data_IF_782668516515
#
_entry.id   IF_782668516515
#
_cell.length_a   1.000
_cell.length_b   1.000
_cell.length_c   1.000
_cell.angle_alpha   90.00
_cell.angle_beta   90.00
_cell.angle_gamma   90.00
#
_symmetry.space_group_name_H-M   'P 1'
#
loop_
_entity.id
_entity.type
_entity.pdbx_description
1 polymer ?
#
# COMPACT_ATOMS: atom_id res chain seq x y z
N UNK A 1 -3.66 -14.29 -60.28
CA UNK A 1 -2.96 -14.25 -59.50
C UNK A 1 -3.45 -14.81 -58.32
N UNK A 2 -3.17 -15.50 -57.29
CA UNK A 2 -3.93 -16.31 -56.66
C UNK A 2 -3.95 -15.85 -55.02
N UNK A 3 -5.11 -15.66 -54.75
CA UNK A 3 -5.01 -15.24 -53.12
C UNK A 3 -4.84 -15.82 -52.42
N UNK A 4 -4.10 -16.30 -51.09
CA UNK A 4 -4.64 -17.50 -50.63
C UNK A 4 -5.24 -17.33 -49.15
N UNK A 5 -6.19 -17.16 -48.95
CA UNK A 5 -6.86 -16.95 -47.38
C UNK A 5 -6.20 -18.64 -46.47
N UNK A 6 -5.87 -17.49 -45.59
CA UNK A 6 -5.82 -18.18 -44.61
C UNK A 6 -6.93 -18.82 -43.57
N UNK A 7 -7.16 -19.71 -43.33
CA UNK A 7 -8.50 -20.35 -42.80
C UNK A 7 -7.72 -20.59 -41.35
N UNK A 8 -8.57 -20.16 -40.18
CA UNK A 8 -7.86 -20.37 -38.65
C UNK A 8 -8.81 -21.55 -38.61
N UNK A 9 -8.42 -22.65 -38.26
CA UNK A 9 -8.97 -23.23 -37.88
C UNK A 9 -9.41 -23.42 -36.20
N UNK A 10 -10.40 -23.29 -35.84
CA UNK A 10 -10.98 -23.12 -34.00
C UNK A 10 -11.23 -24.47 -33.95
N UNK A 11 -10.44 -24.47 -32.98
CA UNK A 11 -10.62 -25.75 -32.04
C UNK A 11 -10.55 -25.45 -30.96
N UNK A 12 -12.53 -26.00 -30.97
CA UNK A 12 -13.18 -26.64 -29.68
C UNK A 12 -12.39 -27.36 -28.89
N UNK A 13 -11.37 -27.19 -27.56
CA UNK A 13 -11.81 -27.77 -26.70
C UNK A 13 -12.72 -28.04 -25.60
N UNK A 14 -13.20 -29.31 -25.65
CA UNK A 14 -13.99 -29.14 -24.28
C UNK A 14 -13.91 -29.32 -23.05
N UNK A 15 -14.32 -28.66 -22.07
CA UNK A 15 -13.89 -28.78 -20.83
C UNK A 15 -14.21 -29.82 -20.06
N UNK A 16 -13.61 -30.65 -19.71
CA UNK A 16 -13.11 -32.35 -18.77
C UNK A 16 -12.94 -31.25 -17.35
N UNK A 17 -13.40 -31.57 -16.40
CA UNK A 17 -13.12 -31.15 -15.35
C UNK A 17 -12.22 -32.23 -15.16
N UNK A 18 -10.76 -31.86 -14.70
CA UNK A 18 -9.48 -32.75 -13.11
C UNK A 18 -8.10 -32.22 -13.49
N UNK A 19 -8.61 -31.49 -13.40
CA UNK A 19 -6.94 -30.85 -12.66
C UNK A 19 -6.94 -30.53 -11.45
N UNK A 20 -7.48 -30.61 -10.44
CA UNK A 20 -7.09 -30.23 -8.82
C UNK A 20 -5.79 -30.21 -8.55
N UNK A 21 -4.86 -29.09 -8.03
CA UNK A 21 -3.14 -29.29 -7.60
C UNK A 21 -3.06 -30.03 -6.08
N UNK A 22 -2.16 -31.25 -5.86
CA UNK A 22 -1.82 -31.65 -5.17
C UNK A 22 -2.16 -31.45 -3.48
N UNK A 23 -2.17 -30.26 -3.46
CA UNK A 23 -1.53 -28.99 -2.27
C UNK A 23 -2.86 -29.08 -1.27
N UNK A 24 -3.89 -29.33 -1.65
CA UNK A 24 -5.45 -28.90 -1.57
C UNK A 24 -5.42 -30.37 -0.31
N UNK A 25 -5.23 -31.75 -0.80
CA UNK A 25 -5.47 -32.86 0.01
C UNK A 25 -4.93 -32.76 0.97
N UNK A 26 -3.86 -32.28 1.94
CA UNK A 26 -3.14 -32.58 3.06
C UNK A 26 -4.02 -31.87 4.09
N UNK A 27 -4.80 -30.99 3.66
CA UNK A 27 -5.46 -29.96 4.93
C UNK A 27 -7.00 -30.42 5.39
N UNK A 28 -7.52 -31.12 4.65
CA UNK A 28 -8.72 -31.08 5.09
C UNK A 28 -9.43 -31.92 6.22
N UNK A 29 -8.62 -33.52 6.34
CA UNK A 29 -9.05 -34.30 6.94
C UNK A 29 -9.09 -33.83 8.74
N UNK A 30 -8.45 -33.06 8.97
CA UNK A 30 -7.93 -32.97 10.38
C UNK A 30 -8.76 -32.23 11.39
N UNK A 31 -9.69 -31.53 10.47
CA UNK A 31 -11.31 -30.67 10.98
C UNK A 31 -12.24 -31.27 11.13
N UNK A 32 -12.22 -32.28 10.33
CA UNK A 32 -13.97 -32.83 10.31
C UNK A 32 -14.24 -34.01 10.52
N UNK A 33 -13.31 -34.62 11.84
CA UNK A 33 -13.52 -35.68 13.49
C UNK A 33 -13.63 -34.59 14.52
N UNK A 34 -13.51 -33.83 14.45
CA UNK A 34 -13.81 -33.37 15.92
C UNK A 34 -14.64 -32.69 16.53
N UNK A 35 -15.99 -32.82 15.59
CA UNK A 35 -17.33 -32.07 15.43
C UNK A 35 -18.11 -32.86 15.79
N UNK A 36 -18.24 -34.41 16.48
CA UNK A 36 -19.25 -35.70 16.28
C UNK A 36 -18.88 -36.39 17.00
N UNK A 37 -19.37 -35.58 18.63
CA UNK A 37 -19.70 -37.16 19.71
C UNK A 37 -19.22 -36.32 21.11
N UNK A 38 -19.79 -35.63 21.50
CA UNK A 38 -19.97 -35.53 23.43
C UNK A 38 -21.11 -34.71 23.59
N UNK A 39 -22.25 -35.17 24.02
CA UNK A 39 -23.03 -34.76 24.87
C UNK A 39 -22.98 -33.71 26.14
N UNK A 40 -23.23 -32.82 25.91
CA UNK A 40 -23.42 -31.97 27.85
C UNK A 40 -22.19 -31.13 28.28
N UNK A 41 -21.38 -30.30 27.60
CA UNK A 41 -21.04 -29.15 27.86
C UNK A 41 -20.69 -28.07 27.21
N UNK A 42 -21.64 -27.16 27.65
CA UNK A 42 -21.60 -25.90 26.75
C UNK A 42 -20.66 -25.04 27.79
N UNK A 43 -19.07 -24.81 27.16
CA UNK A 43 -18.08 -24.28 27.66
C UNK A 43 -18.57 -23.26 26.14
N UNK A 44 -18.54 -22.25 26.99
CA UNK A 44 -18.12 -20.73 25.78
C UNK A 44 -17.30 -20.78 25.56
N UNK A 45 -17.15 -20.66 24.12
CA UNK A 45 -16.52 -19.90 22.96
C UNK A 45 -15.65 -19.06 23.53
N UNK A 46 -15.83 -18.37 24.49
CA UNK A 46 -14.96 -17.17 25.24
C UNK A 46 -13.61 -17.38 25.91
N UNK A 47 -13.81 -18.74 26.56
CA UNK A 47 -13.11 -19.21 26.95
C UNK A 47 -11.52 -20.10 26.65
N UNK A 48 -12.27 -20.91 25.48
CA UNK A 48 -10.91 -21.16 24.51
C UNK A 48 -9.89 -20.20 23.79
N UNK A 49 -10.40 -18.99 23.41
CA UNK A 49 -9.52 -18.11 22.48
C UNK A 49 -8.53 -17.66 23.90
N UNK A 50 -8.32 -17.93 25.08
CA UNK A 50 -7.97 -17.53 25.81
C UNK A 50 -6.46 -18.05 26.03
N UNK A 51 -6.14 -19.07 26.06
CA UNK A 51 -5.20 -19.97 25.71
C UNK A 51 -4.47 -20.59 24.81
N UNK A 52 -4.52 -19.85 23.58
CA UNK A 52 -4.21 -20.19 22.49
C UNK A 52 -2.96 -19.26 22.30
N UNK A 53 -1.61 -19.52 22.41
CA UNK A 53 -0.28 -18.78 22.52
C UNK A 53 0.26 -18.19 21.20
N UNK A 54 -0.46 -18.57 19.80
CA UNK A 54 -0.73 -17.61 18.93
C UNK A 54 -1.56 -16.47 18.65
N UNK A 55 -2.39 -16.71 19.33
CA UNK A 55 -3.24 -15.23 19.58
C UNK A 55 -3.27 -14.29 20.20
N UNK A 56 -2.19 -14.36 21.53
CA UNK A 56 -1.91 -13.45 21.83
C UNK A 56 -0.71 -12.51 21.23
N UNK A 57 0.40 -13.67 20.47
CA UNK A 57 1.33 -12.97 19.28
C UNK A 57 0.50 -11.28 18.58
N UNK A 58 -0.64 -11.96 17.67
CA UNK A 58 -1.71 -11.12 17.21
C UNK A 58 -2.28 -9.89 17.67
N UNK A 59 -2.18 -9.38 19.11
CA UNK A 59 -2.82 -8.85 19.39
C UNK A 59 -1.54 -7.53 19.99
N UNK A 60 -0.64 -7.95 20.20
CA UNK A 60 0.67 -7.45 20.35
C UNK A 60 1.01 -6.77 19.21
N UNK A 61 0.90 -6.92 18.04
CA UNK A 61 1.62 -5.83 17.06
C UNK A 61 0.29 -4.93 16.26
N UNK A 62 -0.80 -4.89 17.35
CA UNK A 62 -1.87 -3.17 17.34
C UNK A 62 -1.07 -2.21 17.95
N UNK A 63 -0.33 -1.71 16.76
CA UNK A 63 0.47 -0.23 17.95
C UNK A 63 -0.36 0.73 18.32
N UNK A 64 -0.41 0.90 19.45
CA UNK A 64 -0.95 2.05 20.73
C UNK A 64 -1.03 3.01 19.62
N UNK A 65 -2.05 3.78 19.35
CA UNK A 65 -2.28 5.28 18.93
C UNK A 65 -1.87 6.25 19.50
N UNK A 66 -0.80 6.78 19.07
CA UNK A 66 -0.35 8.15 19.60
C UNK A 66 -1.07 9.26 19.81
N UNK A 67 -1.76 9.40 20.88
CA UNK A 67 -2.68 10.61 21.08
C UNK A 67 -1.49 11.63 21.60
N UNK A 68 -1.74 13.15 21.47
CA UNK A 68 -1.04 13.90 21.30
C UNK A 68 -0.27 14.13 22.25
N UNK A 69 0.80 15.65 22.07
CA UNK A 69 1.60 16.19 22.95
C UNK A 69 1.76 15.91 24.02
N UNK A 70 2.48 15.20 24.86
CA UNK A 70 2.84 14.94 26.72
C UNK A 70 4.67 15.21 26.45
N UNK A 71 4.65 16.24 27.47
CA UNK A 71 6.18 16.77 28.04
C UNK A 71 7.25 15.35 27.81
N UNK A 72 8.35 16.18 27.78
CA UNK A 72 9.76 15.80 27.36
C UNK A 72 9.88 14.52 28.63
N UNK A 73 10.32 13.53 28.15
CA UNK A 73 10.41 12.19 29.52
C UNK A 73 11.50 12.81 30.20
N UNK A 74 11.05 13.17 31.52
CA UNK A 74 12.09 13.46 32.98
C UNK A 74 13.41 12.14 32.47
N UNK A 75 14.40 11.77 32.51
CA UNK A 75 15.70 11.19 32.21
C UNK A 75 14.82 10.28 32.99
N UNK A 76 14.69 9.12 32.85
CA UNK A 76 14.71 7.69 34.34
C UNK A 76 15.93 7.66 34.37
N UNK A 77 16.50 8.18 35.76
CA UNK A 77 17.43 7.38 36.19
C UNK A 77 18.08 6.30 35.93
N UNK A 78 18.98 5.66 35.11
CA UNK A 78 19.55 4.22 35.23
C UNK A 78 20.08 4.01 36.72
N UNK A 79 18.96 2.47 36.82
CA UNK A 79 19.09 2.27 38.30
C UNK A 79 20.57 1.38 37.85
N UNK A 80 21.18 1.95 38.91
CA UNK A 80 22.74 1.46 38.84
C UNK A 80 22.73 -0.12 39.44
N UNK A 81 23.05 -0.86 38.41
CA UNK A 81 23.24 -2.41 38.56
C UNK A 81 22.54 -2.71 39.81
N UNK A 82 21.99 -3.72 40.33
CA UNK A 82 22.46 -4.25 41.94
C UNK A 82 23.41 -5.33 41.76
N UNK A 83 24.42 -4.79 42.35
CA UNK A 83 25.77 -5.61 42.24
C UNK A 83 25.66 -7.06 43.19
N UNK A 84 25.30 -7.90 42.67
CA UNK A 84 25.15 -9.04 42.63
C UNK A 84 26.18 -9.56 44.12
N UNK A 85 26.13 -9.42 45.32
CA UNK A 85 26.97 -10.28 46.12
C UNK A 85 27.28 -11.43 45.94
N UNK A 86 28.77 -11.33 44.89
CA UNK A 86 29.37 -12.79 44.76
C UNK A 86 29.51 -13.43 45.94
N UNK A 87 29.18 -15.38 46.35
CA UNK A 87 29.95 -15.71 47.44
C UNK A 87 31.26 -15.56 47.01
N UNK A 88 32.23 -15.50 48.19
CA UNK A 88 33.40 -15.76 47.66
C UNK A 88 34.56 -17.23 47.58
N UNK A 89 33.44 -18.00 48.47
CA UNK A 89 33.50 -19.26 48.36
C UNK A 89 33.43 -19.96 47.17
N UNK A 90 32.39 -19.49 46.25
CA UNK A 90 31.79 -20.09 44.84
C UNK A 90 32.29 -18.92 43.62
N UNK A 91 33.52 -19.48 43.29
CA UNK A 91 34.22 -18.88 41.86
C UNK A 91 33.87 -19.41 40.76
N UNK A 92 33.19 -18.51 39.83
CA UNK A 92 32.42 -18.96 38.72
C UNK A 92 33.67 -19.25 37.50
N UNK A 93 33.78 -20.99 37.35
CA UNK A 93 34.13 -21.16 36.18
C UNK A 93 33.79 -20.25 35.12
N UNK A 94 35.17 -20.25 34.54
CA UNK A 94 35.13 -19.40 32.87
C UNK A 94 34.53 -20.44 32.25
N UNK A 95 33.49 -19.86 31.41
CA UNK A 95 32.80 -21.08 30.46
C UNK A 95 34.05 -21.20 29.04
N UNK A 96 33.95 -22.19 28.99
CA UNK A 96 34.51 -22.43 27.47
C UNK A 96 33.89 -23.01 26.37
N UNK A 97 33.73 -22.51 25.07
CA UNK A 97 32.64 -22.30 24.03
C UNK A 97 33.22 -22.73 22.97
N UNK A 98 34.47 -23.87 23.68
CA UNK A 98 35.01 -24.96 22.28
C UNK A 98 34.34 -25.70 21.65
N UNK A 99 33.96 -26.81 20.21
CA UNK A 99 33.35 -28.02 20.69
C UNK A 99 33.62 -29.03 21.89
N UNK A 100 32.08 -29.14 22.32
CA UNK A 100 32.10 -30.13 23.60
C UNK A 100 31.82 -28.99 24.64
N UNK A 101 32.41 -28.05 24.23
CA UNK A 101 32.30 -26.87 26.11
C UNK A 101 30.38 -26.28 25.81
N UNK A 102 30.74 -25.58 26.67
CA UNK A 102 28.94 -24.34 26.99
C UNK A 102 28.43 -23.46 25.54
N UNK A 103 27.34 -24.14 25.38
CA UNK A 103 26.57 -22.94 24.68
C UNK A 103 26.83 -21.77 24.36
N UNK A 104 27.35 -21.27 23.58
CA UNK A 104 27.60 -19.57 23.36
C UNK A 104 26.52 -18.75 23.86
N UNK A 105 26.50 -17.76 24.44
CA UNK A 105 25.34 -16.94 24.66
C UNK A 105 24.73 -16.31 23.41
N UNK A 106 23.45 -16.18 24.01
CA UNK A 106 22.73 -15.58 22.79
C UNK A 106 23.29 -14.45 22.52
N UNK A 107 23.21 -14.38 21.07
CA UNK A 107 24.16 -13.31 20.15
C UNK A 107 22.97 -12.34 18.99
N UNK A 108 22.49 -11.69 18.67
CA UNK A 108 22.44 -10.87 17.75
C UNK A 108 22.58 -11.02 16.48
N UNK A 109 21.83 -12.28 15.63
CA UNK A 109 22.16 -12.93 14.60
C UNK A 109 21.40 -12.17 13.41
N UNK A 110 20.74 -10.99 13.75
CA UNK A 110 20.09 -10.14 12.59
C UNK A 110 20.87 -10.32 11.40
N UNK A 111 22.37 -9.73 11.25
CA UNK A 111 23.14 -9.42 10.20
C UNK A 111 23.41 -10.79 9.38
N UNK A 112 23.52 -11.96 9.99
CA UNK A 112 23.93 -12.51 9.63
C UNK A 112 22.86 -13.95 8.89
N UNK A 113 21.47 -13.88 9.03
CA UNK A 113 20.66 -14.44 8.65
C UNK A 113 19.70 -14.47 7.38
N UNK A 114 19.45 -15.11 6.84
CA UNK A 114 19.50 -15.59 5.17
C UNK A 114 17.84 -15.26 5.44
N UNK A 115 17.51 -13.94 4.13
CA UNK A 115 16.62 -13.38 4.12
C UNK A 115 15.63 -14.69 3.02
N UNK A 116 14.34 -14.97 3.35
CA UNK A 116 13.16 -15.54 2.73
C UNK A 116 13.79 -14.78 0.79
N UNK A 117 13.62 -15.18 -0.43
CA UNK A 117 13.85 -14.76 -1.41
C UNK A 117 12.69 -13.91 -1.91
N UNK A 118 11.54 -13.72 -1.43
CA UNK A 118 10.65 -12.72 -1.18
C UNK A 118 11.19 -11.73 -0.66
N UNK A 119 11.41 -11.37 0.27
CA UNK A 119 12.05 -10.19 0.88
C UNK A 119 13.53 -9.56 0.55
N UNK A 120 13.95 -10.72 -0.14
CA UNK A 120 15.44 -10.41 -1.17
C UNK A 120 15.23 -9.80 -2.28
N UNK A 121 14.14 -10.35 -2.98
CA UNK A 121 13.85 -9.42 -4.49
C UNK A 121 12.97 -8.31 -4.17
N UNK A 122 12.01 -8.28 -3.33
CA UNK A 122 11.64 -6.87 -2.71
C UNK A 122 12.13 -5.67 -2.58
N UNK A 123 13.50 -6.20 -1.67
CA UNK A 123 14.97 -5.47 -1.54
C UNK A 123 15.79 -4.77 -2.40
N UNK A 124 15.95 -5.62 -3.63
CA UNK A 124 16.34 -5.53 -4.56
C UNK A 124 15.68 -4.70 -5.59
N UNK A 125 14.54 -5.20 -5.69
CA UNK A 125 13.82 -4.02 -6.55
C UNK A 125 13.93 -2.76 -6.57
N UNK A 126 13.76 -2.77 -5.04
CA UNK A 126 13.80 -1.30 -4.09
C UNK A 126 15.26 -0.25 -4.62
N UNK A 127 16.06 -1.22 -4.07
CA UNK A 127 17.58 -0.88 -4.78
C UNK A 127 17.72 -0.23 -5.96
N UNK A 128 17.53 -1.39 -6.86
CA UNK A 128 17.49 -1.23 -8.28
C UNK A 128 16.39 0.07 -8.97
N UNK A 129 15.40 0.51 -8.35
CA UNK A 129 14.96 1.69 -8.46
C UNK A 129 15.32 3.11 -8.48
N UNK A 130 16.57 2.78 -7.34
CA UNK A 130 17.11 4.00 -7.10
C UNK A 130 18.27 3.98 -7.58
N UNK A 131 19.05 2.94 -7.95
CA UNK A 131 20.44 2.96 -8.51
C UNK A 131 20.30 3.40 -10.31
N UNK A 132 19.10 2.31 -10.87
CA UNK A 132 19.23 2.87 -12.38
C UNK A 132 18.63 4.10 -12.49
N UNK A 133 18.74 4.51 -13.79
CA UNK A 133 18.37 5.54 -14.34
C UNK A 133 17.07 5.93 -14.80
N UNK A 134 15.78 6.63 -14.49
CA UNK A 134 14.53 5.97 -14.68
C UNK A 134 13.81 7.14 -15.44
N UNK A 135 13.16 6.86 -16.95
CA UNK A 135 12.69 7.33 -17.35
C UNK A 135 11.41 8.33 -16.97
N UNK A 136 11.19 9.79 -17.03
CA UNK A 136 10.30 10.71 -17.03
C UNK A 136 8.98 9.89 -16.97
N UNK A 137 8.48 9.56 -17.74
CA UNK A 137 7.52 8.80 -17.50
C UNK A 137 7.07 8.07 -16.58
N UNK A 138 8.17 7.56 -16.09
CA UNK A 138 7.93 6.26 -14.35
C UNK A 138 8.20 7.33 -13.35
N UNK A 139 9.45 8.24 -13.69
CA UNK A 139 9.57 9.17 -12.46
C UNK A 139 8.47 10.21 -12.02
N UNK A 140 7.67 10.61 -12.75
CA UNK A 140 6.11 11.59 -12.49
C UNK A 140 5.40 10.82 -11.54
N UNK A 141 5.72 9.43 -11.23
CA UNK A 141 5.03 8.82 -10.15
C UNK A 141 6.02 8.68 -8.72
N UNK A 142 7.06 9.22 -8.88
CA UNK A 142 7.66 9.45 -7.20
C UNK A 142 6.79 10.73 -6.71
N UNK A 143 6.13 11.64 -7.50
CA UNK A 143 6.39 12.78 -6.92
C UNK A 143 4.87 12.52 -6.41
N UNK A 144 4.08 12.35 -5.16
CA UNK A 144 3.11 12.01 -4.54
C UNK A 144 2.48 13.53 -4.08
N UNK A 145 1.60 13.67 -3.66
CA UNK A 145 0.70 14.65 -2.84
C UNK A 145 0.96 14.92 -1.47
N UNK A 146 1.18 16.19 -0.86
CA UNK A 146 1.58 16.35 0.19
C UNK A 146 0.55 15.65 1.08
N UNK A 147 1.18 15.47 2.12
CA UNK A 147 0.28 14.48 3.57
C UNK A 147 -0.79 15.44 3.96
N UNK A 148 -0.85 16.70 3.77
CA UNK A 148 -1.97 17.44 4.21
C UNK A 148 -3.22 17.58 3.52
N UNK A 149 -2.76 18.16 2.12
CA UNK A 149 -3.95 18.20 0.67
C UNK A 149 -4.46 16.55 0.80
N UNK A 150 -3.55 15.68 0.64
CA UNK A 150 -4.29 13.93 0.25
C UNK A 150 -5.13 13.97 1.71
N UNK A 151 -4.55 14.44 3.25
CA UNK A 151 -6.03 13.55 4.00
C UNK A 151 -7.00 14.38 3.78
N UNK A 152 -6.98 15.83 3.51
CA UNK A 152 -8.36 16.30 2.91
C UNK A 152 -9.28 15.68 2.01
N UNK A 153 -8.28 15.50 0.65
CA UNK A 153 -9.06 14.77 -0.47
C UNK A 153 -9.71 13.41 -0.13
N UNK A 154 -8.91 12.92 0.72
CA UNK A 154 -9.32 11.20 1.33
C UNK A 154 -10.77 11.81 2.26
N UNK A 155 -10.91 12.50 2.85
CA UNK A 155 -11.64 12.97 4.18
C UNK A 155 -12.98 13.22 3.12
N UNK A 156 -13.18 13.86 1.53
CA UNK A 156 -13.68 14.68 0.66
C UNK A 156 -14.29 12.79 0.00
N UNK A 157 -13.27 12.21 0.00
CA UNK A 157 -13.45 11.23 -1.38
C UNK A 157 -14.30 10.42 -0.07
N UNK A 158 -14.39 10.29 1.14
CA UNK A 158 -14.86 8.98 1.99
C UNK A 158 -16.28 9.61 2.08
N UNK A 159 -17.07 11.19 2.01
CA UNK A 159 -18.35 11.59 1.71
C UNK A 159 -18.87 11.17 0.54
N UNK A 160 -17.82 10.88 -0.35
CA UNK A 160 -18.44 10.49 -1.46
C UNK A 160 -18.65 9.04 -1.99
N UNK A 161 -18.18 7.82 -0.94
CA UNK A 161 -18.10 6.61 -1.09
C UNK A 161 -19.19 6.04 -1.84
N UNK A 162 -19.34 4.83 -2.54
CA UNK A 162 -20.48 4.42 -3.27
C UNK A 162 -20.64 3.53 -2.08
N UNK A 163 -22.31 2.89 -2.12
CA UNK A 163 -23.05 2.23 -1.49
C UNK A 163 -22.35 0.70 -1.49
N UNK A 164 -22.43 0.17 -0.64
CA UNK A 164 -21.72 -1.05 -0.03
C UNK A 164 -22.88 -2.15 -0.66
N UNK A 165 -22.48 -3.63 -0.94
CA UNK A 165 -23.16 -4.40 -1.71
C UNK A 165 -24.63 -4.67 -1.07
N UNK A 166 -24.77 -4.66 0.27
CA UNK A 166 -25.78 -4.80 1.04
C UNK A 166 -26.90 -3.51 1.10
N UNK A 167 -26.38 -2.70 1.48
CA UNK A 167 -27.20 -1.25 1.26
C UNK A 167 -27.87 -1.23 -0.55
N UNK A 168 -26.86 -1.80 -1.61
CA UNK A 168 -27.43 -1.34 -2.72
C UNK A 168 -28.58 -2.77 -2.99
N UNK A 169 -28.47 -3.43 -2.71
CA UNK A 169 -29.50 -4.86 -2.40
C UNK A 169 -30.77 -4.10 -1.81
N UNK A 170 -31.01 -3.79 -0.73
CA UNK A 170 -32.20 -2.76 -0.07
C UNK A 170 -32.40 -1.80 -0.66
N UNK A 171 -31.96 -1.09 -1.29
CA UNK A 171 -32.16 -0.28 -1.93
C UNK A 171 -32.77 -0.47 -3.15
N UNK A 172 -32.64 -1.39 -3.89
CA UNK A 172 -33.10 -1.92 -5.00
C UNK A 172 -34.57 -3.19 -4.43
N UNK A 173 -34.63 -3.40 -3.55
CA UNK A 173 -35.53 -4.05 -2.77
C UNK A 173 -36.79 -3.10 -2.45
N UNK A 174 -36.17 -2.09 -1.81
CA UNK A 174 -37.65 -1.07 -1.43
C UNK A 174 -37.68 -0.54 -3.00
N UNK A 175 -37.03 -0.28 -3.59
CA UNK A 175 -37.40 0.54 -5.28
C UNK A 175 -38.42 -0.15 -6.10
N UNK A 176 -38.19 -1.63 -5.84
CA UNK A 176 -39.34 -2.82 -6.37
C UNK A 176 -40.50 -2.85 -5.73
N UNK A 177 -40.84 -3.01 -4.34
CA UNK A 177 -41.70 -2.82 -3.56
C UNK A 177 -42.29 -1.19 -4.10
N UNK A 178 -41.68 -0.41 -3.99
CA UNK A 178 -42.30 0.96 -4.43
C UNK A 178 -42.91 0.84 -6.11
N UNK A 179 -42.18 0.48 -6.82
CA UNK A 179 -42.63 0.30 -7.89
C UNK A 179 -44.05 -0.67 -8.08
N UNK A 180 -44.39 -1.86 -7.75
CA UNK A 180 -45.26 -2.32 -7.39
C UNK A 180 -46.52 -1.78 -6.63
N UNK A 181 -46.45 -1.00 -5.24
CA UNK A 181 -47.14 -0.49 -5.13
C UNK A 181 -47.73 0.48 -6.32
N UNK A 182 -47.25 0.66 -7.25
CA UNK A 182 -47.89 2.00 -7.98
C UNK A 182 -47.18 3.23 -7.55
N UNK A 183 -46.19 3.82 -6.63
CA UNK A 183 -45.95 4.56 -6.57
C UNK A 183 -44.41 5.00 -7.19
N UNK A 184 -44.64 5.90 -7.98
CA UNK A 184 -43.39 6.79 -8.75
C UNK A 184 -42.29 6.52 -7.33
N UNK A 185 -40.72 5.45 -7.86
CA UNK A 185 -39.83 5.91 -7.02
C UNK A 185 -39.00 6.76 -7.31
N UNK A 186 -39.10 8.38 -6.77
CA UNK A 186 -38.01 9.59 -7.26
C UNK A 186 -36.99 9.07 -6.38
N UNK A 187 -36.05 8.60 -7.25
CA UNK A 187 -34.68 7.82 -6.50
C UNK A 187 -33.91 8.99 -7.03
N UNK A 188 -33.36 10.45 -6.72
CA UNK A 188 -32.29 11.04 -7.68
C UNK A 188 -31.12 10.29 -7.49
N UNK A 189 -30.08 9.93 -8.87
CA UNK A 189 -28.75 8.97 -8.33
C UNK A 189 -28.14 10.13 -7.65
N UNK A 190 -26.94 9.22 -6.67
CA UNK A 190 -26.48 9.32 -6.16
C UNK A 190 -25.11 10.23 -6.62
N UNK A 191 -24.72 11.19 -6.10
CA UNK A 191 -23.49 11.52 -6.47
C UNK A 191 -22.13 10.39 -5.49
N UNK A 192 -21.52 9.85 -6.41
CA UNK A 192 -20.50 9.16 -6.12
C UNK A 192 -19.19 8.91 -6.58
N UNK A 193 -18.51 8.78 -5.93
CA UNK A 193 -16.89 8.22 -6.45
C UNK A 193 -17.05 7.22 -7.93
N UNK A 194 -16.81 7.51 -9.08
CA UNK A 194 -16.11 6.71 -10.12
C UNK A 194 -14.95 5.92 -10.13
N UNK A 195 -15.02 4.73 -10.34
CA UNK A 195 -13.30 4.04 -10.15
C UNK A 195 -13.50 3.27 -11.24
N UNK A 196 -12.66 2.26 -11.64
CA UNK A 196 -12.31 1.48 -12.69
C UNK A 196 -11.30 2.24 -13.92
N UNK A 197 -10.59 1.63 -14.48
CA UNK A 197 -9.88 2.13 -15.31
C UNK A 197 -10.45 2.54 -16.42
N UNK A 198 -11.16 1.44 -16.94
CA UNK A 198 -12.10 1.94 -18.31
C UNK A 198 -13.04 2.92 -18.42
N UNK A 199 -13.67 2.98 -17.41
CA UNK A 199 -14.93 3.85 -16.98
C UNK A 199 -14.24 5.10 -16.66
N UNK A 200 -12.95 5.56 -15.75
CA UNK A 200 -12.39 6.67 -15.88
C UNK A 200 -12.03 7.37 -16.86
N UNK A 201 -11.38 6.19 -17.99
CA UNK A 201 -10.88 6.92 -19.04
C UNK A 201 -11.81 7.24 -19.83
N UNK A 202 -12.97 6.96 -20.39
CA UNK A 202 -14.14 7.01 -20.79
C UNK A 202 -14.59 8.25 -20.04
N UNK A 203 -14.76 8.68 -18.67
CA UNK A 203 -15.73 9.72 -18.02
C UNK A 203 -14.26 11.08 -18.43
N UNK A 204 -12.92 10.68 -18.78
CA UNK A 204 -11.83 12.06 -18.81
C UNK A 204 -12.25 12.03 -20.49
N UNK A 205 -11.99 11.11 -21.79
CA UNK A 205 -12.62 11.72 -22.83
C UNK A 205 -13.97 11.93 -23.13
N UNK A 206 -15.03 11.94 -22.20
CA UNK A 206 -16.04 13.32 -22.81
C UNK A 206 -15.87 14.10 -22.16
N UNK A 207 -14.68 14.64 -21.17
CA UNK A 207 -14.44 15.63 -20.03
C UNK A 207 -15.55 16.16 -19.04
N UNK A 208 -16.58 14.83 -18.67
CA UNK A 208 -17.75 14.75 -17.66
C UNK A 208 -16.21 14.81 -16.12
N UNK A 209 -15.07 14.45 -16.43
CA UNK A 209 -14.29 13.98 -14.98
C UNK A 209 -14.07 15.68 -14.22
N UNK A 210 -14.35 15.81 -13.15
CA UNK A 210 -13.88 17.29 -12.50
C UNK A 210 -12.05 16.94 -12.03
N UNK A 211 -12.20 15.63 -11.07
CA UNK A 211 -10.91 15.52 -10.47
C UNK A 211 -10.45 14.01 -10.80
N UNK A 212 -9.41 13.57 -11.22
CA UNK A 212 -8.79 12.43 -11.11
C UNK A 212 -7.94 12.19 -10.49
N UNK A 213 -8.09 10.89 -9.70
CA UNK A 213 -6.78 10.46 -8.63
C UNK A 213 -6.56 9.06 -8.82
N UNK A 214 -5.21 9.10 -8.85
CA UNK A 214 -4.03 7.85 -9.55
C UNK A 214 -3.34 7.45 -8.53
N UNK A 215 -3.10 6.42 -8.55
CA UNK A 215 -2.10 5.66 -7.64
C UNK A 215 -1.00 5.51 -7.77
N UNK A 216 0.05 5.96 -6.85
CA UNK A 216 1.27 5.88 -7.31
C UNK A 216 2.12 4.39 -7.15
N UNK A 217 1.88 2.85 -6.93
CA UNK A 217 2.00 2.24 -6.64
C UNK A 217 1.24 1.19 -7.45
N UNK A 218 1.15 0.94 -8.73
CA UNK A 218 0.31 0.45 -9.57
C UNK A 218 0.81 -0.84 -10.38
N UNK A 219 0.69 -2.27 -9.85
CA UNK A 219 1.43 -3.17 -10.57
C UNK A 219 0.88 -3.96 -11.95
N UNK A 220 0.89 -3.87 -12.50
CA UNK A 220 2.11 -2.93 -13.79
C UNK A 220 1.55 -1.63 -14.26
N UNK A 221 2.30 -0.54 -14.16
CA UNK A 221 2.44 0.48 -14.12
C UNK A 221 2.28 0.82 -15.30
N UNK A 222 2.48 0.23 -16.69
CA UNK A 222 1.86 0.67 -17.70
C UNK A 222 -0.13 0.80 -18.07
N UNK A 223 -0.98 0.37 -16.96
CA UNK A 223 -2.02 0.33 -16.70
C UNK A 223 -2.57 2.03 -16.97
N UNK A 224 -1.16 2.63 -15.58
CA UNK A 224 -1.65 4.15 -15.43
C UNK A 224 -0.52 5.18 -15.88
N UNK A 225 0.46 4.96 -16.70
CA UNK A 225 1.92 5.53 -16.80
C UNK A 225 0.97 6.62 -17.94
N UNK A 226 0.12 6.41 -18.76
CA UNK A 226 -0.66 7.21 -19.80
C UNK A 226 -1.23 8.42 -19.20
N UNK A 227 -1.93 7.96 -18.22
CA UNK A 227 -3.27 8.91 -17.38
C UNK A 227 -2.75 9.90 -17.48
N UNK A 228 -1.63 10.65 -16.65
CA UNK A 228 -1.23 12.34 -16.82
C UNK A 228 -1.20 12.81 -17.91
N UNK A 229 -0.68 12.18 -18.98
CA UNK A 229 -0.84 12.66 -20.29
C UNK A 229 -1.88 12.78 -20.99
N UNK A 230 -3.09 12.07 -20.48
CA UNK A 230 -4.64 11.91 -21.06
C UNK A 230 -5.06 13.70 -20.46
N UNK A 231 -5.24 13.25 -19.09
CA UNK A 231 -5.32 14.26 -17.86
C UNK A 231 -5.32 15.56 -18.28
N UNK A 232 -3.96 15.83 -19.02
CA UNK A 232 -3.59 17.44 -19.53
C UNK A 232 -4.09 17.54 -20.94
N UNK A 233 -3.69 16.44 -21.65
CA UNK A 233 -4.76 16.52 -22.96
C UNK A 233 -5.91 17.16 -22.75
N UNK A 234 -6.45 16.43 -22.00
CA UNK A 234 -8.30 17.04 -21.82
C UNK A 234 -8.28 18.05 -21.43
N UNK A 235 -7.32 18.70 -19.96
CA UNK A 235 -7.17 19.83 -18.87
C UNK A 235 -8.15 19.48 -18.27
N UNK A 236 -8.01 17.78 -17.46
CA UNK A 236 -9.17 17.24 -16.56
C UNK A 236 -7.95 17.54 -15.22
N UNK A 237 -8.04 18.14 -14.07
CA UNK A 237 -6.97 17.92 -13.02
C UNK A 237 -6.89 16.90 -12.46
N UNK A 238 -5.47 16.25 -12.32
CA UNK A 238 -5.14 15.01 -11.92
C UNK A 238 -4.18 15.54 -11.04
N UNK A 239 -4.23 14.32 -9.66
CA UNK A 239 -3.12 13.85 -8.87
C UNK A 239 -2.56 12.71 -8.38
N UNK A 240 -1.58 12.46 -7.70
CA UNK A 240 -1.12 11.59 -7.67
C UNK A 240 -0.87 11.06 -6.01
N UNK A 241 -1.58 9.94 -5.80
CA UNK A 241 -1.79 9.35 -4.40
C UNK A 241 -0.85 8.52 -3.61
N UNK A 242 -0.68 8.34 -2.90
CA UNK A 242 0.43 7.28 -1.94
C UNK A 242 -0.43 6.32 -1.79
N UNK A 243 -0.36 4.98 -2.03
CA UNK A 243 -1.01 3.88 -2.02
C UNK A 243 -2.61 3.46 -2.81
N UNK A 244 -2.01 2.51 -3.77
CA UNK A 244 -3.46 1.92 -4.24
C UNK A 244 -4.65 1.42 -3.22
N UNK A 245 -4.16 0.52 -1.89
CA UNK A 245 -5.14 -0.09 -1.08
C UNK A 245 -5.71 1.25 -0.35
N UNK A 246 -5.29 2.55 0.06
CA UNK A 246 -6.16 3.17 0.17
C UNK A 246 -7.47 4.17 -0.37
N UNK A 247 -7.24 4.11 -1.88
CA UNK A 247 -8.29 4.44 -2.73
C UNK A 247 -8.80 3.31 -2.42
N UNK A 248 -8.70 2.00 -2.70
CA UNK A 248 -9.35 0.84 -2.47
C UNK A 248 -10.21 1.05 -1.29
N UNK A 249 -9.84 1.21 -0.11
CA UNK A 249 -11.02 1.59 0.91
C UNK A 249 -12.04 2.47 0.73
N UNK A 250 -11.78 3.27 -0.28
CA UNK A 250 -13.26 3.99 -0.69
C UNK A 250 -14.27 3.57 -1.64
N UNK A 251 -13.64 2.41 -2.28
CA UNK A 251 -14.77 1.77 -3.44
C UNK A 251 -14.86 0.48 -2.76
N UNK A 252 -15.24 0.00 -1.46
CA UNK A 252 -14.78 -1.03 -1.06
C UNK A 252 -14.32 -2.43 -1.61
N UNK A 253 -12.99 -2.21 -2.12
CA UNK A 253 -12.25 -2.73 -2.93
C UNK A 253 -10.85 -3.26 -1.81
N UNK A 254 -10.33 -4.28 -2.32
CA UNK A 254 -9.13 -4.52 -1.97
C UNK A 254 -7.94 -3.62 -2.24
N UNK A 255 -7.99 -3.20 -3.60
CA UNK A 255 -6.93 -1.73 -4.13
C UNK A 255 -7.69 -1.74 -5.29
N UNK A 256 -7.47 -0.31 -5.40
CA UNK A 256 -7.91 0.27 -6.47
C UNK A 256 -6.87 1.84 -7.38
N UNK A 257 -6.81 1.34 -8.97
CA UNK A 257 -5.80 1.88 -9.46
C UNK A 257 -6.04 3.26 -9.78
N UNK A 258 -7.15 4.08 -10.34
CA UNK A 258 -7.61 5.05 -10.30
C UNK A 258 -9.45 5.39 -9.62
N UNK A 259 -9.28 6.64 -9.32
CA UNK A 259 -10.59 7.14 -8.82
C UNK A 259 -10.85 8.11 -9.75
N UNK A 260 -12.28 8.99 -9.68
CA UNK A 260 -12.52 9.82 -10.51
C UNK A 260 -14.12 10.66 -10.02
N UNK A 261 -13.97 12.23 -9.53
CA UNK A 261 -15.09 12.30 -9.23
C UNK A 261 -15.59 13.60 -10.24
N UNK A 262 -16.58 13.32 -10.38
CA UNK A 262 -17.53 14.15 -11.54
C UNK A 262 -18.45 14.67 -11.65
N UNK A 263 -19.05 14.70 -10.24
CA UNK A 263 -19.71 15.96 -10.09
C UNK A 263 -19.44 15.93 -8.03
N UNK A 264 -19.98 17.19 -7.40
CA UNK A 264 -19.54 17.23 -6.03
C UNK A 264 -21.13 17.77 -5.41
N UNK A 265 -21.46 17.62 -4.25
CA UNK A 265 -22.59 18.77 -3.88
C UNK A 265 -22.02 19.93 -3.72
N UNK A 266 -22.94 20.60 -3.62
CA UNK A 266 -22.64 22.55 -3.14
C UNK A 266 -22.29 22.60 -2.23
N UNK A 267 -22.45 21.95 -0.85
CA UNK A 267 -22.03 22.10 0.00
C UNK A 267 -20.60 21.76 0.48
N UNK A 268 -19.88 21.09 -0.44
CA UNK A 268 -18.55 20.73 0.05
C UNK A 268 -17.57 21.61 -1.54
N UNK A 269 -18.17 22.40 -2.19
CA UNK A 269 -17.44 23.26 -3.49
C UNK A 269 -16.25 24.00 -3.17
N UNK A 270 -16.82 24.61 -1.99
CA UNK A 270 -15.49 25.18 -1.34
C UNK A 270 -14.17 24.67 -0.92
N UNK A 271 -14.43 23.53 -0.21
CA UNK A 271 -13.29 22.60 -0.04
C UNK A 271 -12.61 21.80 -1.32
N UNK A 272 -13.72 22.03 -2.34
CA UNK A 272 -12.97 20.76 -3.49
C UNK A 272 -12.56 22.11 -4.29
N UNK A 273 -12.54 23.19 -4.51
CA UNK A 273 -12.33 24.15 -4.78
C UNK A 273 -10.62 24.66 -4.47
N UNK A 274 -10.36 24.47 -3.11
CA UNK A 274 -9.37 25.10 -2.38
C UNK A 274 -7.97 23.65 -2.88
N UNK A 275 -8.97 22.25 -2.42
CA UNK A 275 -7.70 21.23 -2.79
C UNK A 275 -7.68 21.08 -4.46
N UNK A 276 -8.62 21.25 -5.58
CA UNK A 276 -7.97 21.68 -6.98
C UNK A 276 -7.15 22.70 -6.98
N UNK A 277 -6.95 24.16 -6.62
CA UNK A 277 -6.31 24.78 -6.96
C UNK A 277 -4.79 24.40 -6.45
N UNK A 278 -4.69 23.90 -5.26
CA UNK A 278 -3.36 23.15 -5.02
C UNK A 278 -3.10 21.96 -5.68
N UNK A 279 -4.10 20.75 -5.99
CA UNK A 279 -3.71 20.04 -7.03
C UNK A 279 -3.07 20.67 -8.88
N UNK A 280 -3.67 21.42 -9.01
CA UNK A 280 -3.55 22.33 -10.61
C UNK A 280 -2.41 23.02 -10.09
N UNK A 281 -1.68 23.54 -9.34
CA UNK A 281 -0.39 23.85 -9.04
C UNK A 281 0.70 23.04 -8.97
N UNK A 282 0.50 22.03 -8.50
CA UNK A 282 1.26 20.87 -7.99
C UNK A 282 1.64 19.65 -9.38
N UNK A 283 0.32 19.43 -10.04
CA UNK A 283 1.00 18.71 -11.06
C UNK A 283 0.21 19.07 -12.40
N UNK A 284 -0.79 20.09 -12.47
CA UNK A 284 -0.92 20.24 -14.27
C UNK A 284 -0.23 21.24 -14.63
N UNK A 285 -0.01 22.24 -13.38
CA UNK A 285 0.95 23.65 -14.01
C UNK A 285 2.35 22.87 -14.20
N UNK A 286 2.88 21.82 -13.48
CA UNK A 286 5.02 21.29 -13.59
C UNK A 286 4.70 20.42 -14.57
N UNK A 287 3.18 19.83 -15.21
CA UNK A 287 3.22 18.57 -16.02
C UNK A 287 4.92 18.86 -17.26
N UNK A 288 5.01 19.63 -17.75
CA UNK A 288 5.97 19.78 -18.65
C UNK A 288 7.37 19.98 -18.14
N UNK A 289 7.46 20.05 -16.57
CA UNK A 289 8.31 20.21 -15.95
C UNK A 289 9.00 18.62 -15.23
N UNK A 290 7.75 17.81 -14.69
CA UNK A 290 8.09 16.72 -15.06
C UNK A 290 7.96 15.92 -15.86
N UNK A 291 7.95 15.91 -17.04
CA UNK A 291 8.11 15.43 -18.22
C UNK A 291 9.59 15.26 -19.05
N UNK A 292 10.09 16.48 -18.23
CA UNK A 292 11.29 16.45 -18.60
C UNK A 292 12.50 15.90 -18.00
N UNK A 293 11.99 15.75 -16.99
CA UNK A 293 12.90 15.34 -15.85
C UNK A 293 13.24 14.20 -14.98
N UNK A 294 14.12 13.31 -15.45
CA UNK A 294 14.24 11.88 -15.42
C UNK A 294 14.72 11.64 -13.80
N UNK A 295 14.60 10.65 -13.11
CA UNK A 295 14.61 10.15 -11.87
C UNK A 295 15.56 9.08 -11.86
N UNK A 296 15.62 8.37 -10.45
CA UNK A 296 17.02 7.70 -10.60
C UNK A 296 18.80 8.05 -9.93
N UNK A 297 19.39 7.62 -10.61
CA UNK A 297 21.21 7.66 -10.18
C UNK A 297 21.27 7.79 -8.91
N UNK A 298 20.40 7.45 -8.16
CA UNK A 298 21.39 7.72 -6.21
C UNK A 298 22.31 6.47 -6.26
N UNK A 299 23.44 7.38 -5.86
CA UNK A 299 24.12 6.62 -5.38
C UNK A 299 23.88 5.65 -3.98
N UNK A 300 24.89 4.76 -3.40
CA UNK A 300 24.71 4.04 -1.81
C UNK A 300 25.30 4.99 -1.23
N UNK A 301 24.79 4.91 0.14
CA UNK A 301 25.32 5.77 1.42
C UNK A 301 26.97 5.73 1.33
N UNK A 302 27.64 4.58 1.10
CA UNK A 302 29.22 4.65 1.31
C UNK A 302 29.96 5.38 -0.01
N UNK A 303 29.35 4.86 -1.06
CA UNK A 303 29.57 5.76 -2.40
C UNK A 303 29.30 6.92 -2.25
N UNK A 304 28.51 7.78 -1.72
CA UNK A 304 28.11 9.39 -1.20
C UNK A 304 28.69 10.09 -0.05
N UNK A 305 28.96 8.87 0.93
CA UNK A 305 30.16 9.27 1.88
C UNK A 305 31.91 9.19 0.80
N UNK A 306 32.37 8.38 0.38
CA UNK A 306 33.50 8.08 -0.48
C UNK A 306 33.60 9.94 -1.38
N UNK A 307 32.70 9.95 -2.00
CA UNK A 307 32.53 11.41 -2.84
C UNK A 307 32.71 12.53 -1.95
N UNK A 308 31.64 12.99 -1.33
CA UNK A 308 32.14 13.67 -0.24
C UNK A 308 33.37 13.89 0.45
N UNK A 309 33.79 12.88 0.42
CA UNK A 309 34.95 13.06 1.57
C UNK A 309 36.19 13.54 0.44
N UNK A 310 36.35 13.07 -1.07
CA UNK A 310 37.30 13.49 -2.09
C UNK A 310 36.88 15.13 -2.26
N UNK A 311 36.01 15.67 -2.23
CA UNK A 311 35.55 16.92 -2.82
C UNK A 311 35.57 18.04 -1.62
N UNK A 312 36.02 17.38 -0.38
CA UNK A 312 36.39 18.08 1.01
C UNK A 312 38.18 18.54 0.47
N UNK A 313 38.70 17.20 0.42
CA UNK A 313 39.86 17.25 0.28
C UNK A 313 40.42 18.03 -0.72
N UNK A 314 39.60 18.01 -2.37
CA UNK A 314 39.83 19.04 -3.20
C UNK A 314 39.93 20.15 -2.82
N UNK A 315 38.63 20.72 -2.38
CA UNK A 315 37.74 21.59 -1.61
C UNK A 315 39.16 22.71 -0.84
N UNK A 316 39.88 21.81 -0.11
CA UNK A 316 40.95 22.21 0.55
C UNK A 316 42.14 22.51 0.65
N UNK A 317 42.44 21.85 -1.05
CA UNK A 317 43.76 21.67 -2.01
C UNK A 317 43.42 22.86 -2.46
N UNK A 318 42.43 23.36 -2.96
CA UNK A 318 42.11 24.38 -3.93
C UNK A 318 41.95 25.93 -2.91
N UNK A 319 41.68 25.79 -1.61
CA UNK A 319 41.84 27.09 -0.59
C UNK A 319 43.44 27.16 -0.84
N UNK A 320 44.10 25.61 -0.41
CA UNK A 320 45.39 26.06 0.04
C UNK A 320 46.57 26.93 -0.62
N UNK A 321 45.86 26.79 -2.54
CA UNK A 321 46.19 27.39 -3.62
C UNK A 321 46.19 28.68 -3.69
N UNK A 322 44.81 29.02 -3.17
CA UNK A 322 44.53 30.78 -3.29
C UNK A 322 45.47 31.76 -2.21
N UNK A 323 46.03 31.22 -0.93
CA UNK A 323 46.55 31.36 0.12
C UNK A 323 48.04 31.59 -0.37
#
# INVERSE_FOLDING_TARGET
MQQRTLEIAWCSVDASADVVPEIQRFWIPWFSNALFGIDGLKLSFANFVSKCPIYTLFLVLQAPKRSGVGKAPVAAAKKKPVEKVSNPLFEKRSKQFGIGGALPPKRDLSRFVKFPKVVRIQRQKRILKQRLKVPPALNQFTKTLDKVTASNLFKMLLKYRPEDKAEKKERLLKRAQAEAEGKAAESKKPVVVKYGLNHVTYLIEQNKAQLVVIAHDVDPIELVVWLPALCKKMEVPYCIVKGKARLGTIVHKKTASVLCLTTVKNEDKLEFSRILESIKANFNDKYDEYRKKWGGGIMGSKSQAKTKAREKLLAKEAAQRMT
#
